data_IF_527351342824
#
_entry.id   IF_527351342824
#
_cell.length_a   1.000
_cell.length_b   1.000
_cell.length_c   1.000
_cell.angle_alpha   90.00
_cell.angle_beta   90.00
_cell.angle_gamma   90.00
#
_symmetry.space_group_name_H-M   'P 1'
#
loop_
_entity.id
_entity.type
_entity.pdbx_description
1 polymer ?
#
# COMPACT_ATOMS: atom_id res chain seq x y z
N UNK A 1 -26.08 -26.82 1.77
CA UNK A 1 -25.09 -25.66 2.31
C UNK A 1 -24.18 -25.09 1.24
N UNK A 2 -24.40 -24.21 0.12
CA UNK A 2 -23.57 -23.87 -0.77
C UNK A 2 -22.10 -23.61 -0.40
N UNK A 3 -21.25 -24.55 -1.08
CA UNK A 3 -19.62 -24.34 -0.39
C UNK A 3 -19.13 -23.06 -0.98
N UNK A 4 -19.51 -21.68 -1.00
CA UNK A 4 -18.25 -20.85 -1.86
C UNK A 4 -17.05 -20.98 -1.67
N UNK A 5 -16.45 -21.41 -2.78
CA UNK A 5 -14.92 -21.42 -2.33
C UNK A 5 -14.72 -19.71 -2.29
N UNK A 6 -14.05 -19.22 -1.48
CA UNK A 6 -13.71 -18.02 -1.30
C UNK A 6 -12.48 -17.58 -2.32
N UNK A 7 -12.54 -17.10 -3.82
CA UNK A 7 -11.57 -16.81 -4.71
C UNK A 7 -11.11 -15.19 -3.93
N UNK A 8 -10.06 -15.43 -3.35
CA UNK A 8 -9.29 -13.83 -2.90
C UNK A 8 -9.05 -13.48 -4.16
N UNK A 9 -8.70 -12.33 -4.09
CA UNK A 9 -7.63 -11.82 -5.56
C UNK A 9 -6.12 -12.06 -5.15
N UNK A 10 -5.42 -12.18 -6.07
CA UNK A 10 -4.15 -12.88 -6.28
C UNK A 10 -3.21 -11.89 -6.57
N UNK A 11 -2.11 -11.55 -5.90
CA UNK A 11 -0.93 -10.67 -6.49
C UNK A 11 0.46 -11.57 -6.64
N UNK A 12 0.78 -11.55 -7.49
CA UNK A 12 1.88 -12.77 -8.22
C UNK A 12 3.24 -11.78 -7.60
N UNK A 13 3.84 -12.20 -7.40
CA UNK A 13 5.51 -12.47 -6.80
C UNK A 13 6.33 -13.05 -6.81
N UNK A 14 7.50 -12.52 -7.54
CA UNK A 14 9.19 -13.34 -7.51
C UNK A 14 9.65 -13.19 -5.98
N UNK A 15 9.97 -13.87 -5.71
CA UNK A 15 10.99 -13.90 -4.29
C UNK A 15 12.64 -12.99 -4.65
N UNK A 16 12.81 -12.20 -3.75
CA UNK A 16 13.54 -11.14 -3.90
C UNK A 16 13.63 -9.67 -4.40
N UNK A 17 12.30 -9.80 -4.92
CA UNK A 17 11.70 -8.74 -5.75
C UNK A 17 11.08 -7.17 -4.77
N UNK A 18 11.00 -6.33 -5.05
CA UNK A 18 10.47 -5.45 -4.96
C UNK A 18 9.59 -4.98 -5.29
N UNK A 19 8.08 -4.69 -4.80
CA UNK A 19 7.24 -4.07 -5.56
C UNK A 19 6.43 -3.05 -4.63
N UNK A 20 5.94 -1.77 -5.90
CA UNK A 20 4.88 -0.93 -5.31
C UNK A 20 3.99 -0.84 -5.43
N UNK A 21 3.23 -1.12 -4.29
CA UNK A 21 1.70 -0.88 -4.05
C UNK A 21 1.60 0.42 -3.66
N UNK A 22 0.16 0.91 -4.74
CA UNK A 22 -0.66 2.25 -4.51
C UNK A 22 -1.61 1.90 -3.80
N UNK A 23 -1.96 2.30 -2.48
CA UNK A 23 -3.08 2.25 -1.62
C UNK A 23 -4.03 3.08 -1.48
N UNK A 24 -4.89 3.21 -1.80
CA UNK A 24 -5.65 4.22 -2.30
C UNK A 24 -7.24 3.88 -1.16
N UNK A 25 -8.02 4.55 -0.26
CA UNK A 25 -9.19 4.98 0.33
C UNK A 25 -10.20 5.50 -0.56
N UNK A 26 -10.60 5.25 -1.30
CA UNK A 26 -11.85 5.75 -2.40
C UNK A 26 -13.50 5.39 -1.44
N UNK A 27 -13.76 4.98 -0.31
CA UNK A 27 -14.84 4.74 0.59
C UNK A 27 -15.30 5.75 0.87
N UNK A 28 -16.21 6.20 1.39
CA UNK A 28 -16.97 7.01 2.12
C UNK A 28 -16.82 7.65 3.37
N UNK A 29 -16.92 6.32 4.21
CA UNK A 29 -17.30 6.35 5.85
C UNK A 29 -15.89 5.90 6.37
N UNK A 30 -15.39 4.54 5.57
CA UNK A 30 -14.54 4.07 6.85
C UNK A 30 -13.00 4.17 6.32
N UNK A 31 -12.24 4.71 7.59
CA UNK A 31 -10.82 4.14 7.64
C UNK A 31 -10.34 2.71 7.49
N UNK A 32 -9.32 2.30 7.01
CA UNK A 32 -8.79 0.90 7.65
C UNK A 32 -7.13 0.76 7.30
N UNK A 33 -7.14 -0.43 8.07
CA UNK A 33 -5.53 -1.14 8.51
C UNK A 33 -5.45 -1.38 7.33
N UNK A 34 -4.37 -1.67 6.83
CA UNK A 34 -3.83 -2.44 5.49
C UNK A 34 -2.38 -2.83 6.23
N UNK A 35 -2.18 -4.71 5.89
CA UNK A 35 -1.25 -4.70 6.39
C UNK A 35 -1.38 -6.12 5.39
N UNK A 36 0.26 -7.00 5.34
CA UNK A 36 0.91 -8.16 5.03
C UNK A 36 1.17 -9.18 6.04
N UNK A 37 0.79 -10.56 5.84
CA UNK A 37 0.73 -11.33 6.74
C UNK A 37 2.61 -11.50 6.48
N UNK A 38 3.27 -11.69 7.66
CA UNK A 38 4.95 -11.65 7.48
C UNK A 38 5.76 -10.66 6.35
N UNK A 39 4.96 -9.37 6.28
CA UNK A 39 5.66 -8.44 5.44
C UNK A 39 5.79 -6.92 5.75
N UNK A 40 6.97 -6.67 6.27
CA UNK A 40 6.86 -5.08 6.43
C UNK A 40 6.73 -4.18 4.77
N UNK A 41 6.61 -2.89 5.10
CA UNK A 41 6.18 -2.24 3.95
C UNK A 41 7.20 -1.03 4.34
N UNK A 42 7.87 -0.38 3.17
CA UNK A 42 8.66 0.93 3.35
C UNK A 42 7.65 1.72 2.72
N UNK A 43 6.99 3.14 3.59
CA UNK A 43 6.27 3.77 2.66
C UNK A 43 7.53 5.36 1.99
N UNK A 44 6.71 5.03 0.70
CA UNK A 44 7.90 5.96 -0.04
C UNK A 44 6.87 7.43 -0.76
N UNK A 45 5.71 7.59 -0.78
CA UNK A 45 5.01 8.88 -1.26
C UNK A 45 3.49 8.37 -0.38
N UNK A 46 3.22 9.59 0.13
CA UNK A 46 2.10 10.17 0.22
C UNK A 46 1.13 11.30 -0.39
N UNK A 47 0.37 10.93 -0.53
CA UNK A 47 -0.79 12.10 -1.67
C UNK A 47 0.00 12.55 -2.96
N UNK A 48 0.85 11.85 -3.53
CA UNK A 48 1.01 12.29 -4.44
C UNK A 48 2.96 12.72 -4.27
N UNK A 49 3.15 13.14 -3.29
CA UNK A 49 4.55 13.30 -3.01
C UNK A 49 5.16 12.11 -2.28
N UNK A 50 6.50 13.08 -2.37
CA UNK A 50 7.77 11.35 -1.87
C UNK A 50 7.72 12.11 -0.15
N UNK A 51 7.94 10.90 0.31
CA UNK A 51 8.09 10.97 2.06
C UNK A 51 9.93 10.49 2.32
N UNK A 52 10.15 10.60 3.48
CA UNK A 52 11.30 9.92 4.06
C UNK A 52 10.47 8.87 4.66
N UNK A 53 12.01 7.70 3.55
CA UNK A 53 11.03 6.04 3.79
C UNK A 53 10.83 5.74 5.11
N UNK A 54 9.96 5.24 5.66
CA UNK A 54 9.56 4.55 7.07
C UNK A 54 8.80 3.25 6.45
N UNK A 55 9.58 2.28 7.76
CA UNK A 55 8.75 0.73 7.63
C UNK A 55 7.94 0.75 8.63
N UNK A 56 7.10 0.06 8.21
CA UNK A 56 5.89 -0.18 8.86
C UNK A 56 5.30 -1.66 9.01
N UNK A 57 5.01 -2.16 9.65
CA UNK A 57 4.19 -3.13 9.70
C UNK A 57 2.66 -3.42 9.09
N UNK A 58 2.15 -1.99 9.16
CA UNK A 58 0.52 -1.49 9.76
C UNK A 58 0.56 0.13 8.78
N UNK A 59 -0.19 -0.18 7.88
CA UNK A 59 -0.84 1.38 7.45
C UNK A 59 -2.34 1.66 8.10
N UNK A 60 -2.74 2.58 8.39
CA UNK A 60 -3.88 3.37 8.48
C UNK A 60 -4.03 4.06 7.12
N UNK A 61 -5.17 3.98 6.82
CA UNK A 61 -5.93 4.76 5.36
C UNK A 61 -6.90 5.46 5.93
N UNK A 62 -7.28 6.91 5.65
CA UNK A 62 -8.17 7.34 5.90
C UNK A 62 -8.99 7.51 4.52
N UNK A 63 -10.51 7.96 4.74
CA UNK A 63 -10.81 8.35 3.93
C UNK A 63 -10.24 9.56 2.77
N UNK A 64 -9.93 9.32 1.47
CA UNK A 64 -9.54 10.25 0.52
C UNK A 64 -8.03 10.03 0.39
N UNK A 65 -7.63 9.17 1.09
CA UNK A 65 -6.04 9.26 1.21
C UNK A 65 -5.23 8.16 -0.11
N UNK A 66 -4.33 8.75 -0.26
CA UNK A 66 -3.23 7.41 -1.11
C UNK A 66 -1.94 7.23 -0.80
N UNK A 67 -1.38 6.14 -0.89
CA UNK A 67 -0.37 6.10 -0.40
C UNK A 67 0.35 5.26 -1.91
N UNK A 68 1.72 4.92 -1.28
CA UNK A 68 3.01 3.99 -2.37
C UNK A 68 3.44 3.56 -1.02
N UNK A 69 3.82 2.28 -1.15
CA UNK A 69 4.52 1.08 -0.11
C UNK A 69 5.20 0.85 -1.16
N UNK A 70 6.32 0.09 -0.79
CA UNK A 70 7.49 -0.96 -0.97
C UNK A 70 7.14 -2.20 -0.66
N UNK A 71 7.04 -3.04 -0.98
CA UNK A 71 7.11 -4.59 -0.31
C UNK A 71 7.97 -4.92 -0.28
N UNK A 72 8.98 -6.40 -0.36
CA UNK A 72 10.03 -6.57 -0.60
C UNK A 72 9.32 -8.17 -0.44
N UNK A 73 9.49 -8.81 -1.19
CA UNK A 73 9.05 -10.43 -1.58
C UNK A 73 10.11 -11.23 -0.49
N UNK A 74 10.40 -11.17 0.92
CA UNK A 74 11.46 -11.18 1.29
C UNK A 74 11.67 -13.11 2.42
N UNK A 75 9.62 -12.88 2.21
CA UNK A 75 9.70 -14.52 2.98
C UNK A 75 9.93 -15.54 1.93
N UNK A 76 9.36 -16.87 2.63
CA UNK A 76 9.74 -17.81 2.16
C UNK A 76 8.70 -18.37 0.95
N UNK A 77 8.70 -19.20 0.20
CA UNK A 77 8.30 -19.29 -1.30
C UNK A 77 6.62 -20.07 -1.13
N UNK A 78 6.25 -19.06 0.12
CA UNK A 78 4.46 -19.38 0.60
C UNK A 78 3.16 -18.44 -0.11
N UNK A 79 1.86 -18.91 0.08
CA UNK A 79 1.28 -17.58 -0.23
C UNK A 79 0.95 -16.69 1.42
N UNK A 80 0.52 -15.94 1.28
CA UNK A 80 0.35 -14.70 2.20
C UNK A 80 -0.93 -13.74 2.32
N UNK A 81 -1.49 -13.47 3.37
CA UNK A 81 -2.47 -12.95 3.18
C UNK A 81 -2.03 -11.31 3.31
N UNK A 82 -3.15 -10.76 2.62
CA UNK A 82 -2.96 -9.33 2.34
C UNK A 82 -4.87 -8.68 3.20
N UNK A 83 -4.34 -8.06 4.02
CA UNK A 83 -5.50 -7.95 4.86
C UNK A 83 -6.01 -6.12 5.07
N UNK A 84 -6.55 -5.91 4.61
CA UNK A 84 -7.17 -4.41 4.63
C UNK A 84 -8.72 -4.68 5.88
N UNK A 85 -8.49 -4.06 6.71
CA UNK A 85 -9.90 -4.12 8.16
C UNK A 85 -10.43 -3.01 8.17
N UNK A 86 -11.39 -2.48 9.32
CA UNK A 86 -12.01 -1.23 8.66
C UNK A 86 -11.54 -0.84 10.14
N UNK A 87 -11.12 0.08 10.53
CA UNK A 87 -11.26 0.70 11.98
C UNK A 87 -12.41 1.38 12.79
N UNK A 88 -12.54 1.81 13.70
CA UNK A 88 -13.88 2.04 14.64
C UNK A 88 -14.99 0.60 14.09
N UNK A 89 -14.35 -0.33 14.25
CA UNK A 89 -15.47 -1.30 14.20
C UNK A 89 -15.06 -2.93 14.76
N UNK A 90 -15.99 -3.50 15.54
CA UNK A 90 -15.60 -5.20 16.25
C UNK A 90 -15.97 -5.83 14.99
N UNK A 91 -15.44 -5.77 13.45
CA UNK A 91 -15.50 -6.52 12.43
C UNK A 91 -14.34 -7.47 12.83
N UNK A 92 -14.95 -8.92 12.69
CA UNK A 92 -14.64 -10.08 12.65
C UNK A 92 -13.80 -10.65 11.46
N UNK A 93 -12.62 -11.35 11.39
CA UNK A 93 -12.07 -12.27 10.32
C UNK A 93 -13.00 -12.42 8.95
N UNK A 94 -14.42 -12.90 9.52
CA UNK A 94 -15.17 -13.76 8.60
C UNK A 94 -16.36 -12.66 8.41
N UNK A 95 -16.10 -11.27 8.76
CA UNK A 95 -16.86 -9.89 8.20
C UNK A 95 -16.77 -9.41 6.55
N UNK A 96 -17.74 -9.19 6.08
CA UNK A 96 -17.48 -9.18 4.47
C UNK A 96 -16.68 -7.57 4.85
N UNK A 97 -16.94 -6.95 5.96
CA UNK A 97 -16.40 -5.49 5.56
C UNK A 97 -14.26 -5.81 5.54
N UNK A 98 -14.12 -7.00 6.20
CA UNK A 98 -12.62 -7.22 6.03
C UNK A 98 -12.44 -7.43 4.66
N UNK A 99 -11.44 -6.48 3.82
CA UNK A 99 -10.95 -7.54 2.87
C UNK A 99 -9.86 -8.04 2.87
N UNK A 100 -10.02 -8.94 1.91
CA UNK A 100 -8.92 -10.22 1.78
C UNK A 100 -8.21 -10.45 0.59
N UNK A 101 -6.93 -10.61 -0.05
CA UNK A 101 -6.41 -10.78 -0.70
C UNK A 101 -5.09 -11.72 -0.28
N UNK A 102 -4.34 -12.53 -1.40
CA UNK A 102 -3.33 -13.28 -1.18
C UNK A 102 -1.93 -12.83 -2.00
N UNK A 103 -1.19 -12.73 -1.39
CA UNK A 103 0.23 -12.67 -1.92
C UNK A 103 0.98 -13.81 -1.87
N UNK A 104 0.89 -14.27 -3.92
CA UNK A 104 1.43 -15.81 -4.18
C UNK A 104 2.88 -15.26 -4.82
N UNK A 105 3.96 -16.13 -4.22
CA UNK A 105 5.20 -16.69 -5.01
C UNK A 105 5.14 -17.56 -5.75
N UNK A 106 5.56 -16.84 -7.07
CA UNK A 106 5.61 -17.80 -7.81
C UNK A 106 5.88 -19.47 -8.07
N UNK A 107 6.89 -19.48 -6.85
CA UNK A 107 7.51 -20.99 -6.73
C UNK A 107 6.53 -21.48 -5.87
N UNK A 108 5.47 -21.31 -4.98
CA UNK A 108 4.77 -21.52 -3.45
C UNK A 108 3.63 -22.65 -4.35
N UNK A 109 3.72 -23.65 -3.72
CA UNK A 109 2.94 -24.42 -3.83
C UNK A 109 1.56 -24.46 -2.38
N UNK A 110 2.03 -23.91 -1.42
CA UNK A 110 1.55 -23.58 -0.07
C UNK A 110 0.31 -22.57 -0.52
N UNK A 111 -0.87 -23.00 -0.25
CA UNK A 111 -1.83 -21.85 -0.08
C UNK A 111 -1.87 -21.03 0.86
N UNK A 112 -2.50 -19.72 1.68
CA UNK A 112 -2.42 -19.11 2.46
C UNK A 112 -3.11 -19.31 3.55
N UNK A 113 -2.53 -20.16 4.88
CA UNK A 113 -2.77 -20.67 5.58
C UNK A 113 -2.93 -19.73 7.51
N UNK A 114 -3.73 -20.38 7.74
CA UNK A 114 -3.47 -19.76 9.55
C UNK A 114 -4.57 -19.04 9.56
N UNK A 115 -4.72 -17.98 10.96
CA UNK A 115 -5.44 -17.29 10.81
C UNK A 115 -4.79 -15.83 10.10
N UNK A 116 -5.94 -14.87 9.61
CA UNK A 116 -5.21 -13.73 9.53
C UNK A 116 -4.25 -12.98 10.50
N UNK A 117 -3.62 -12.22 9.61
CA UNK A 117 -2.91 -11.11 10.75
C UNK A 117 -3.11 -10.37 11.34
N UNK A 118 -3.30 -10.57 13.28
CA UNK A 118 -3.43 -9.22 13.34
C UNK A 118 -3.08 -8.19 13.24
N UNK A 119 -4.12 -6.99 13.42
CA UNK A 119 -3.55 -5.68 13.30
C UNK A 119 -3.39 -4.93 14.61
N UNK A 120 -3.41 -3.70 14.43
CA UNK A 120 -3.47 -2.61 15.63
C UNK A 120 -5.00 -2.70 16.15
N UNK A 121 -5.40 -2.27 17.76
CA UNK A 121 -6.90 -2.26 17.89
C UNK A 121 -7.57 -1.39 16.84
N UNK A 122 -8.70 -1.66 16.36
CA UNK A 122 -9.52 -0.63 15.64
C UNK A 122 -9.60 0.64 16.41
N UNK A 123 -9.76 0.79 17.66
CA UNK A 123 -9.97 1.67 18.18
C UNK A 123 -9.34 2.48 18.92
N UNK A 124 -7.78 1.86 18.78
CA UNK A 124 -6.48 3.21 18.75
C UNK A 124 -6.38 3.98 17.85
N UNK A 125 -7.05 5.31 18.21
CA UNK A 125 -6.65 6.48 17.49
C UNK A 125 -5.01 7.09 17.74
N UNK A 126 -4.55 6.13 19.05
CA UNK A 126 -3.03 7.01 18.90
C UNK A 126 -2.05 6.64 18.55
N UNK A 127 -2.62 5.23 17.64
CA UNK A 127 -1.93 4.69 16.63
C UNK A 127 -1.83 5.58 15.00
N UNK A 128 -3.11 5.83 14.48
CA UNK A 128 -3.11 6.83 13.58
C UNK A 128 -2.66 7.93 13.83
N UNK A 129 -2.92 8.54 15.00
CA UNK A 129 -1.97 9.75 15.04
C UNK A 129 -0.41 9.58 15.17
N UNK A 130 0.44 8.70 15.90
CA UNK A 130 1.61 8.51 15.79
C UNK A 130 1.66 8.01 14.15
N UNK A 131 1.24 7.47 13.67
CA UNK A 131 1.53 7.40 11.91
C UNK A 131 1.85 8.57 11.65
N UNK A 132 0.65 9.65 11.90
CA UNK A 132 0.80 10.39 10.81
C UNK A 132 1.51 11.34 11.45
N UNK A 133 2.18 11.66 12.90
CA UNK A 133 3.51 12.51 13.44
C UNK A 133 5.00 11.87 13.23
N UNK A 134 4.84 10.44 12.32
CA UNK A 134 6.07 9.86 11.79
C UNK A 134 6.39 10.08 10.44
N UNK A 135 5.20 10.56 9.29
CA UNK A 135 5.44 10.68 8.40
C UNK A 135 5.77 12.37 8.15
N UNK A 136 6.93 12.27 7.38
CA UNK A 136 7.29 13.71 6.83
C UNK A 136 8.09 13.67 5.63
N UNK A 137 7.29 15.01 4.76
CA UNK A 137 7.94 15.20 3.66
C UNK A 137 8.97 15.31 3.07
N UNK A 138 9.79 14.59 2.32
CA UNK A 138 10.83 14.50 1.93
C UNK A 138 11.43 15.98 1.04
N UNK A 139 11.59 17.08 1.79
CA UNK A 139 11.47 18.26 0.43
C UNK A 139 13.06 18.40 0.00
N UNK A 140 13.58 17.54 0.36
CA UNK A 140 14.87 17.33 -0.73
C UNK A 140 14.63 16.56 -2.15
N UNK A 141 14.01 15.77 -2.17
CA UNK A 141 13.40 15.34 -3.26
C UNK A 141 12.25 15.83 -4.68
N UNK A 142 11.79 17.40 -4.01
CA UNK A 142 11.37 18.44 -4.88
C UNK A 142 12.43 19.13 -4.96
N UNK A 143 13.89 19.24 -4.95
CA UNK A 143 14.41 20.26 -6.05
C UNK A 143 14.23 19.60 -7.06
N UNK A 144 14.09 20.63 -8.09
CA UNK A 144 13.42 20.37 -9.62
C UNK A 144 14.88 19.27 -10.18
N UNK A 145 14.25 17.95 -11.02
CA UNK A 145 14.56 17.32 -11.73
C UNK A 145 15.57 18.65 -12.39
N UNK A 146 16.69 18.41 -12.70
CA UNK A 146 17.81 18.99 -13.95
C UNK A 146 17.26 18.66 -14.81
N UNK A 147 16.65 19.43 -15.49
CA UNK A 147 15.87 19.30 -16.84
C UNK A 147 16.63 20.01 -18.12
N UNK A 148 18.18 18.72 -18.72
CA UNK A 148 18.05 18.71 -19.87
C UNK A 148 17.46 18.67 -21.63
N UNK A 149 16.06 19.50 -20.96
CA UNK A 149 15.15 19.64 -21.93
C UNK A 149 15.13 21.05 -22.52
N UNK A 150 16.28 21.67 -23.63
CA UNK A 150 16.38 22.68 -23.95
C UNK A 150 15.36 23.93 -23.60
N UNK A 151 16.05 25.08 -23.45
CA UNK A 151 15.08 26.30 -24.06
C UNK A 151 15.19 26.63 -25.25
N UNK A 152 13.49 26.40 -25.29
CA UNK A 152 13.23 26.56 -27.01
C UNK A 152 12.87 27.99 -27.06
N UNK A 153 14.03 28.92 -27.76
CA UNK A 153 14.42 30.34 -28.07
C UNK A 153 13.49 30.18 -28.90
N UNK A 154 12.42 30.76 -28.76
CA UNK A 154 11.31 30.74 -30.25
C UNK A 154 11.28 32.06 -30.65
N UNK A 155 12.35 32.45 -31.57
CA UNK A 155 12.33 33.64 -32.53
C UNK A 155 12.85 33.05 -33.60
N UNK A 156 11.46 32.65 -34.44
CA UNK A 156 11.82 33.44 -35.88
C UNK A 156 10.50 32.47 -36.49
N UNK A 157 9.49 32.76 -36.88
CA UNK A 157 8.33 32.70 -37.73
C UNK A 157 8.49 33.07 -39.00
N UNK A 158 8.66 32.27 -39.83
CA UNK A 158 8.63 32.76 -41.35
C UNK A 158 7.40 32.89 -41.91
N UNK A 159 6.42 33.28 -42.28
CA UNK A 159 5.89 33.53 -42.99
C UNK A 159 5.58 33.21 -44.70
N UNK A 160 6.02 32.52 -45.23
CA UNK A 160 5.77 32.19 -46.29
C UNK A 160 4.62 32.41 -47.32
N UNK A 161 5.20 33.98 -48.18
CA UNK A 161 3.75 34.35 -49.09
C UNK A 161 4.46 33.81 -50.54
#
# INVERSE_FOLDING_TARGET
>A
MRNFSLSYETFNVTAGKKYLLRISNIGTTWSFNFRIQDHQMVLVETEGSYVNQIELESLDVHVGQSYSVLVTANQDAADYYIVASPKMSNATDNSTLVGVAVLHYHNSTTQANGSLPSGPDPFDLQFSINQANSIRWNLTTGAARSNPQGTFNVWDVPIVG
#
